data_IF_900393340968
#
_entry.id   IF_900393340968
#
_cell.length_a   1.000
_cell.length_b   1.000
_cell.length_c   1.000
_cell.angle_alpha   90.00
_cell.angle_beta   90.00
_cell.angle_gamma   90.00
#
_symmetry.space_group_name_H-M   'P 1'
#
loop_
_entity.id
_entity.type
_entity.pdbx_description
1 polymer ?
#
# COMPACT_ATOMS: atom_id res chain seq x y z
N UNK A 1 -2.55 -85.00 -31.83
CA UNK A 1 -2.07 -83.93 -32.20
C UNK A 1 -2.62 -82.31 -32.37
N UNK A 2 -3.83 -82.74 -32.83
CA UNK A 2 -4.91 -81.85 -34.00
C UNK A 2 -5.80 -81.11 -32.63
N UNK A 3 -6.04 -82.10 -31.78
CA UNK A 3 -7.25 -82.07 -31.06
C UNK A 3 -6.56 -80.95 -30.13
N UNK A 4 -5.22 -81.09 -29.06
CA UNK A 4 -4.41 -80.21 -28.17
C UNK A 4 -4.24 -79.59 -28.65
N UNK A 5 -4.02 -78.61 -30.13
CA UNK A 5 -3.64 -77.53 -30.41
C UNK A 5 -5.28 -76.73 -29.95
N UNK A 6 -6.50 -77.03 -30.21
CA UNK A 6 -7.74 -76.79 -30.54
C UNK A 6 -7.97 -76.36 -28.91
N UNK A 7 -7.79 -76.96 -28.21
CA UNK A 7 -7.57 -76.90 -26.92
C UNK A 7 -6.98 -75.81 -25.96
N UNK A 8 -5.72 -75.59 -26.30
CA UNK A 8 -5.02 -74.88 -26.55
C UNK A 8 -5.24 -73.35 -26.65
N UNK A 9 -5.79 -73.42 -27.73
CA UNK A 9 -6.49 -72.00 -28.57
C UNK A 9 -7.82 -71.59 -28.15
N UNK A 10 -8.37 -72.85 -27.34
CA UNK A 10 -10.09 -72.37 -26.51
C UNK A 10 -9.48 -72.02 -24.95
N UNK A 11 -8.43 -72.33 -24.36
CA UNK A 11 -8.03 -71.81 -23.13
C UNK A 11 -7.64 -70.47 -23.70
N UNK A 12 -6.40 -70.33 -24.26
CA UNK A 12 -5.85 -69.46 -25.07
C UNK A 12 -6.81 -68.04 -24.99
N UNK A 13 -7.87 -68.03 -25.72
CA UNK A 13 -8.80 -67.16 -26.02
C UNK A 13 -9.94 -67.27 -24.56
N UNK A 14 -9.61 -68.27 -24.38
CA UNK A 14 -10.87 -67.54 -22.64
C UNK A 14 -10.17 -66.80 -21.68
N UNK A 15 -8.60 -67.04 -21.49
CA UNK A 15 -8.05 -66.57 -21.12
C UNK A 15 -7.72 -64.64 -20.98
N UNK A 16 -7.55 -64.56 -22.60
CA UNK A 16 -7.60 -63.48 -23.32
C UNK A 16 -9.06 -62.70 -23.21
N UNK A 17 -10.21 -63.61 -23.47
CA UNK A 17 -11.80 -62.68 -22.89
C UNK A 17 -11.39 -62.46 -21.65
N UNK A 18 -11.06 -62.94 -20.63
CA UNK A 18 -11.10 -62.74 -19.15
C UNK A 18 -10.14 -61.75 -18.65
N UNK A 19 -8.84 -61.55 -19.36
CA UNK A 19 -8.06 -60.50 -19.48
C UNK A 19 -8.34 -59.36 -19.25
N UNK A 20 -9.30 -58.68 -21.07
CA UNK A 20 -10.01 -57.78 -21.47
C UNK A 20 -11.22 -57.51 -20.57
N UNK A 21 -12.18 -58.59 -19.75
CA UNK A 21 -13.07 -58.19 -18.91
C UNK A 21 -12.58 -57.49 -17.35
N UNK A 22 -11.59 -57.61 -17.45
CA UNK A 22 -10.68 -57.20 -16.31
C UNK A 22 -9.65 -55.79 -15.94
N UNK A 23 -9.24 -55.59 -17.56
CA UNK A 23 -8.87 -54.85 -18.08
C UNK A 23 -10.19 -53.54 -18.20
N UNK A 24 -11.07 -53.75 -18.67
CA UNK A 24 -12.04 -52.89 -18.57
C UNK A 24 -13.14 -52.64 -17.30
N UNK A 25 -13.03 -53.21 -16.67
CA UNK A 25 -13.46 -53.10 -14.90
C UNK A 25 -12.28 -51.93 -14.41
N UNK A 26 -11.13 -52.47 -14.41
CA UNK A 26 -10.22 -51.40 -13.83
C UNK A 26 -10.34 -50.42 -14.66
N UNK A 27 -10.41 -50.04 -15.89
CA UNK A 27 -10.49 -48.68 -16.75
C UNK A 27 -11.34 -47.74 -16.02
N UNK A 28 -13.13 -48.87 -15.90
CA UNK A 28 -14.16 -48.29 -15.44
C UNK A 28 -14.11 -47.64 -13.68
N UNK A 29 -13.54 -48.40 -13.22
CA UNK A 29 -12.84 -48.41 -11.61
C UNK A 29 -11.67 -46.97 -11.78
N UNK A 30 -11.05 -46.64 -12.61
CA UNK A 30 -10.21 -45.98 -12.91
C UNK A 30 -10.45 -44.54 -12.98
N UNK A 31 -11.80 -44.74 -13.84
CA UNK A 31 -12.41 -43.44 -14.27
C UNK A 31 -13.33 -42.83 -13.47
N UNK A 32 -13.99 -43.58 -12.20
CA UNK A 32 -14.93 -43.29 -11.46
C UNK A 32 -14.15 -42.26 -10.40
N UNK A 33 -12.43 -43.07 -9.62
CA UNK A 33 -11.72 -42.16 -9.20
C UNK A 33 -11.24 -41.37 -9.33
N UNK A 34 -10.95 -41.01 -10.32
CA UNK A 34 -10.71 -39.93 -11.75
C UNK A 34 -11.29 -38.95 -11.73
N UNK A 35 -12.43 -39.15 -11.44
CA UNK A 35 -13.21 -38.22 -11.41
C UNK A 35 -13.86 -37.65 -10.16
N UNK A 36 -13.52 -38.34 -9.24
CA UNK A 36 -13.37 -37.55 -7.68
C UNK A 36 -12.16 -37.11 -6.91
N UNK A 37 -10.96 -37.01 -8.10
CA UNK A 37 -9.81 -36.22 -7.82
C UNK A 37 -9.51 -35.34 -8.29
N UNK A 38 -9.07 -34.67 -8.00
CA UNK A 38 -8.48 -33.05 -8.44
C UNK A 38 -8.26 -33.02 -9.78
N UNK A 39 -8.43 -32.11 -10.96
CA UNK A 39 -8.30 -32.28 -12.22
C UNK A 39 -6.57 -31.93 -12.60
N UNK A 40 -6.02 -32.15 -11.60
CA UNK A 40 -5.12 -31.91 -11.90
C UNK A 40 -4.09 -33.06 -10.87
N UNK A 41 -3.42 -34.02 -11.26
CA UNK A 41 -2.44 -35.03 -10.61
C UNK A 41 -1.25 -34.71 -10.52
N UNK A 42 -0.37 -34.12 -9.44
CA UNK A 42 1.08 -34.81 -9.75
C UNK A 42 1.46 -35.47 -9.12
N UNK A 43 2.20 -36.20 -10.15
CA UNK A 43 2.69 -37.54 -10.09
C UNK A 43 4.48 -37.24 -9.75
N UNK A 44 4.89 -38.01 -8.61
CA UNK A 44 6.18 -38.16 -8.02
C UNK A 44 6.81 -38.21 -8.85
N UNK A 45 8.42 -38.61 -8.60
CA UNK A 45 9.36 -39.00 -9.21
C UNK A 45 9.62 -40.55 -8.97
N UNK A 46 9.23 -41.20 -7.70
CA UNK A 46 8.97 -42.75 -7.62
C UNK A 46 8.00 -42.98 -8.68
N UNK A 47 6.48 -42.24 -8.52
CA UNK A 47 5.39 -42.95 -9.42
C UNK A 47 5.68 -43.31 -10.82
N UNK A 48 6.62 -41.74 -10.79
CA UNK A 48 6.56 -41.78 -12.53
C UNK A 48 7.70 -42.82 -12.96
N UNK A 49 8.48 -43.07 -12.24
CA UNK A 49 9.58 -44.29 -12.67
C UNK A 49 8.41 -45.72 -12.53
N UNK A 50 7.88 -45.83 -11.63
CA UNK A 50 6.82 -47.14 -11.99
C UNK A 50 6.40 -47.33 -13.18
N UNK A 51 5.41 -46.36 -13.36
CA UNK A 51 4.57 -45.81 -14.61
C UNK A 51 5.27 -45.72 -16.06
N UNK A 52 6.58 -45.36 -15.73
CA UNK A 52 7.38 -45.96 -16.89
C UNK A 52 7.97 -47.05 -17.19
N UNK A 53 7.82 -47.55 -16.34
CA UNK A 53 8.58 -49.05 -16.17
C UNK A 53 7.17 -50.15 -16.61
N UNK A 54 6.61 -49.79 -16.21
CA UNK A 54 5.61 -50.51 -16.61
C UNK A 54 4.70 -50.27 -18.06
N UNK A 55 4.94 -49.15 -18.50
CA UNK A 55 4.19 -48.46 -19.64
C UNK A 55 4.62 -48.96 -20.93
N UNK A 56 6.45 -48.92 -20.90
CA UNK A 56 7.26 -49.29 -22.06
C UNK A 56 7.37 -50.08 -22.41
N UNK A 57 6.07 -51.72 -22.07
CA UNK A 57 5.96 -52.52 -23.13
C UNK A 57 4.62 -52.70 -23.84
N UNK A 58 3.85 -51.33 -23.35
CA UNK A 58 2.38 -51.71 -24.06
C UNK A 58 1.90 -50.99 -25.71
N UNK A 59 2.93 -50.75 -25.80
CA UNK A 59 3.41 -49.91 -27.23
C UNK A 59 2.29 -48.69 -27.30
N UNK A 60 1.28 -49.16 -28.29
CA UNK A 60 0.12 -48.18 -28.68
C UNK A 60 -0.95 -48.35 -27.75
N UNK A 61 -1.24 -49.03 -27.34
CA UNK A 61 -2.07 -49.57 -26.29
C UNK A 61 -2.30 -48.93 -25.36
N UNK A 62 -0.97 -48.19 -24.59
CA UNK A 62 -0.77 -47.43 -23.54
C UNK A 62 -1.65 -46.21 -23.74
N UNK A 63 -1.75 -45.60 -24.85
CA UNK A 63 -3.08 -44.39 -25.05
C UNK A 63 -4.50 -44.54 -24.56
N UNK A 64 -4.96 -45.83 -24.53
CA UNK A 64 -6.33 -46.14 -24.01
C UNK A 64 -6.38 -46.51 -22.58
N UNK A 65 -4.98 -46.50 -21.73
CA UNK A 65 -4.86 -47.04 -20.87
C UNK A 65 -4.32 -45.97 -19.81
N UNK A 66 -3.72 -44.57 -20.45
CA UNK A 66 -2.87 -43.54 -19.56
C UNK A 66 -4.66 -42.43 -19.20
N UNK A 67 -4.66 -42.53 -18.55
CA UNK A 67 -5.71 -41.61 -17.09
C UNK A 67 -5.12 -40.26 -16.58
N UNK A 68 -4.11 -40.66 -16.11
CA UNK A 68 -2.83 -39.43 -14.78
C UNK A 68 -2.71 -38.84 -15.67
N UNK A 69 -1.70 -38.68 -16.87
CA UNK A 69 -0.70 -37.62 -17.62
C UNK A 69 -1.57 -38.11 -19.25
N UNK A 70 -1.52 -37.25 -20.13
CA UNK A 70 -1.44 -36.87 -21.31
C UNK A 70 -0.21 -38.01 -22.38
N UNK A 71 -0.53 -38.61 -22.72
CA UNK A 71 0.13 -39.75 -23.54
C UNK A 71 1.83 -39.09 -24.66
N UNK A 72 1.44 -37.72 -24.57
CA UNK A 72 2.61 -36.70 -24.61
C UNK A 72 3.52 -36.30 -23.61
N UNK A 73 2.74 -36.44 -22.11
CA UNK A 73 3.58 -36.21 -21.21
C UNK A 73 4.23 -37.51 -20.82
N UNK A 74 3.77 -38.98 -21.09
CA UNK A 74 4.14 -39.87 -20.85
C UNK A 74 5.55 -40.48 -21.66
N UNK A 75 6.03 -40.51 -22.90
CA UNK A 75 6.27 -40.22 -23.84
C UNK A 75 7.69 -39.01 -23.75
N UNK A 76 7.53 -38.22 -22.99
CA UNK A 76 8.74 -37.26 -22.47
C UNK A 76 8.59 -37.40 -20.91
N UNK A 77 8.42 -38.59 -20.31
CA UNK A 77 9.28 -39.57 -19.27
C UNK A 77 10.25 -40.31 -19.98
N UNK A 78 9.10 -41.70 -20.63
CA UNK A 78 10.54 -42.78 -21.39
C UNK A 78 11.73 -41.78 -22.10
N UNK A 79 11.69 -40.76 -22.91
CA UNK A 79 12.73 -40.14 -23.34
C UNK A 79 13.73 -39.57 -22.16
N UNK A 80 13.39 -39.18 -21.13
CA UNK A 80 14.42 -39.06 -19.99
C UNK A 80 14.55 -37.89 -19.96
N UNK A 81 14.70 -37.08 -18.81
CA UNK A 81 14.95 -35.76 -18.88
C UNK A 81 16.50 -34.76 -19.85
N UNK A 82 16.98 -35.87 -21.00
CA UNK A 82 17.51 -35.88 -21.37
C UNK A 82 17.97 -33.96 -21.97
N UNK A 83 17.04 -33.42 -22.23
CA UNK A 83 16.58 -32.00 -22.53
C UNK A 83 16.54 -31.12 -21.67
N UNK A 84 16.54 -31.95 -20.68
CA UNK A 84 16.90 -30.68 -19.02
C UNK A 84 18.02 -30.30 -19.00
N UNK A 85 19.22 -31.17 -19.30
CA UNK A 85 20.39 -31.18 -18.74
C UNK A 85 21.09 -30.13 -19.73
N UNK A 86 20.61 -29.99 -20.71
CA UNK A 86 21.10 -28.78 -21.84
C UNK A 86 20.85 -27.53 -22.21
N UNK A 87 19.06 -27.95 -21.59
CA UNK A 87 18.52 -26.16 -21.28
C UNK A 87 19.07 -25.58 -20.17
N UNK A 88 20.13 -25.98 -19.18
CA UNK A 88 20.52 -25.16 -18.01
C UNK A 88 21.64 -24.71 -18.60
N UNK A 89 22.19 -24.07 -19.11
CA UNK A 89 23.36 -23.93 -19.73
C UNK A 89 23.04 -22.36 -20.70
N UNK A 90 21.56 -21.64 -20.70
CA UNK A 90 20.79 -20.37 -20.72
C UNK A 90 20.97 -19.63 -19.86
N UNK A 91 21.62 -19.22 -18.98
CA UNK A 91 21.56 -17.99 -18.02
C UNK A 91 20.70 -16.62 -18.68
N UNK A 92 19.38 -17.20 -19.09
CA UNK A 92 17.91 -16.42 -18.82
C UNK A 92 17.99 -15.90 -17.83
N UNK A 93 18.02 -14.84 -17.02
CA UNK A 93 17.37 -14.32 -16.51
C UNK A 93 15.89 -14.32 -16.54
N UNK A 94 15.02 -15.14 -16.18
CA UNK A 94 13.75 -15.44 -16.09
C UNK A 94 13.19 -14.72 -15.48
N UNK A 95 12.80 -13.08 -16.02
CA UNK A 95 11.73 -12.31 -14.65
C UNK A 95 11.95 -11.09 -15.58
N UNK A 96 11.18 -10.18 -14.91
CA UNK A 96 11.35 -9.31 -15.26
C UNK A 96 12.39 -8.42 -14.85
N UNK A 97 13.11 -7.27 -16.06
CA UNK A 97 14.42 -6.29 -15.60
C UNK A 97 14.17 -5.65 -14.10
N UNK A 98 15.65 -5.96 -13.56
CA UNK A 98 15.73 -5.21 -12.73
C UNK A 98 15.25 -3.65 -13.43
N UNK A 99 14.73 -2.81 -12.06
CA UNK A 99 14.66 -1.20 -11.71
C UNK A 99 15.50 -0.45 -12.14
N UNK A 100 15.61 0.23 -13.48
CA UNK A 100 16.86 1.44 -13.66
C UNK A 100 17.81 1.39 -12.41
N UNK A 101 19.12 1.17 -12.62
CA UNK A 101 20.36 1.77 -11.50
C UNK A 101 19.90 3.18 -10.85
N UNK A 102 19.47 3.70 -11.75
CA UNK A 102 19.98 5.78 -11.43
C UNK A 102 17.97 5.89 -10.70
N UNK A 103 17.21 4.78 -11.21
CA UNK A 103 16.32 5.29 -10.11
C UNK A 103 16.32 4.61 -8.90
N UNK A 104 17.00 3.00 -8.82
CA UNK A 104 17.28 2.57 -7.41
C UNK A 104 18.03 3.45 -6.48
N UNK A 105 19.30 4.42 -6.93
CA UNK A 105 19.72 4.96 -6.08
C UNK A 105 18.98 5.99 -6.03
N UNK A 106 18.06 6.88 -6.99
CA UNK A 106 17.45 7.75 -5.85
C UNK A 106 16.42 7.48 -4.99
N UNK A 107 15.66 6.11 -5.38
CA UNK A 107 15.05 5.70 -3.85
C UNK A 107 15.96 5.64 -3.10
N UNK A 108 16.97 4.93 -2.95
CA UNK A 108 17.74 4.75 -1.89
C UNK A 108 18.65 6.38 -1.22
N UNK A 109 18.70 7.18 -2.13
CA UNK A 109 19.23 8.39 -1.56
C UNK A 109 17.79 9.32 -0.83
N UNK A 110 16.45 9.06 -1.46
CA UNK A 110 15.50 9.58 -0.59
C UNK A 110 15.08 9.16 0.58
N UNK A 111 15.34 7.75 0.81
CA UNK A 111 15.04 6.96 2.07
C UNK A 111 16.31 7.50 2.80
N UNK A 112 17.36 7.38 2.52
CA UNK A 112 18.63 7.77 3.47
C UNK A 112 18.54 9.30 4.15
N UNK A 113 18.47 10.43 3.31
CA UNK A 113 18.18 11.75 3.78
C UNK A 113 17.09 12.23 4.73
N UNK A 114 16.43 11.60 4.21
CA UNK A 114 14.42 11.72 4.72
C UNK A 114 13.83 10.75 5.69
N UNK A 115 14.61 9.57 6.09
CA UNK A 115 13.99 8.25 6.58
C UNK A 115 12.59 8.42 6.04
N UNK A 116 11.96 8.70 5.53
CA UNK A 116 10.92 8.31 4.87
C UNK A 116 10.26 7.21 4.00
N UNK A 117 8.80 7.00 4.87
CA UNK A 117 8.43 5.25 4.16
C UNK A 117 7.82 5.08 2.94
N UNK A 118 7.98 4.02 2.62
CA UNK A 118 7.98 4.07 0.49
C UNK A 118 6.67 4.70 0.63
N UNK A 119 5.44 4.36 0.85
CA UNK A 119 5.02 5.56 0.41
C UNK A 119 4.70 6.60 -0.27
N UNK A 120 5.21 7.45 0.88
CA UNK A 120 5.87 8.99 0.61
C UNK A 120 6.94 9.49 -0.55
N UNK A 121 7.94 7.91 -0.81
CA UNK A 121 9.28 7.80 -2.00
C UNK A 121 8.71 7.66 -2.79
N UNK A 122 7.16 6.58 -3.10
CA UNK A 122 6.37 6.83 -4.56
C UNK A 122 6.02 7.66 -4.57
N UNK A 123 5.23 8.25 -3.58
CA UNK A 123 4.64 9.75 -4.10
C UNK A 123 5.73 10.90 -4.65
N UNK A 124 6.81 11.27 -4.09
CA UNK A 124 7.90 11.97 -4.77
C UNK A 124 8.20 11.53 -6.16
N UNK A 125 8.62 10.25 -6.76
CA UNK A 125 9.09 9.54 -7.49
C UNK A 125 7.65 9.78 -8.73
N UNK A 126 6.16 9.78 -7.98
CA UNK A 126 5.31 9.82 -8.98
C UNK A 126 5.53 11.95 -9.61
N UNK A 127 5.66 12.57 -8.65
CA UNK A 127 5.87 14.14 -8.87
C UNK A 127 7.02 14.52 -10.01
N UNK A 128 7.76 13.36 -9.92
CA UNK A 128 9.14 13.38 -10.80
C UNK A 128 8.54 12.68 -12.25
N UNK A 129 7.64 12.32 -12.17
CA UNK A 129 7.05 12.09 -13.88
C UNK A 129 7.53 10.55 -13.59
N UNK A 130 8.18 9.54 -12.54
CA UNK A 130 8.63 8.37 -12.25
C UNK A 130 7.47 7.19 -12.16
N UNK A 131 6.39 6.98 -12.90
CA UNK A 131 5.55 6.14 -12.96
C UNK A 131 5.75 5.01 -12.96
N UNK A 132 6.70 4.07 -13.36
CA UNK A 132 7.15 2.33 -14.04
C UNK A 132 7.44 2.17 -12.56
N UNK A 133 7.37 2.72 -11.59
CA UNK A 133 7.80 2.15 -10.42
C UNK A 133 6.42 1.68 -9.83
N UNK A 134 6.27 0.32 -8.80
CA UNK A 134 5.41 -0.04 -8.42
C UNK A 134 5.74 0.39 -6.69
N UNK A 135 4.67 0.03 -5.81
CA UNK A 135 5.22 0.19 -4.22
C UNK A 135 5.52 -0.77 -4.15
N UNK A 136 5.31 -2.34 -4.69
CA UNK A 136 6.38 -3.27 -4.21
C UNK A 136 7.63 -3.15 -5.05
N UNK A 137 8.09 -2.51 -5.68
CA UNK A 137 9.24 -2.35 -6.62
C UNK A 137 10.10 -1.54 -4.83
N UNK A 138 9.16 -0.19 -4.57
CA UNK A 138 10.04 0.51 -3.79
C UNK A 138 10.49 0.18 -2.18
N UNK A 139 9.55 -1.38 -2.04
CA UNK A 139 9.53 -1.95 -1.05
C UNK A 139 10.51 -2.80 -1.11
N UNK A 140 10.66 -3.38 -2.10
CA UNK A 140 11.97 -4.60 -2.38
C UNK A 140 13.22 -3.96 -2.15
N UNK A 141 13.05 -2.51 -2.89
CA UNK A 141 14.59 -2.16 -2.76
C UNK A 141 14.97 -1.65 -1.64
N UNK A 142 13.94 -1.17 -0.44
CA UNK A 142 14.31 -0.48 0.39
C UNK A 142 14.76 -1.73 1.54
N UNK A 143 14.01 -2.90 1.25
CA UNK A 143 14.23 -4.67 2.36
C UNK A 143 15.70 -4.90 1.68
N UNK A 144 16.13 -4.88 0.54
CA UNK A 144 17.24 -4.85 -0.39
C UNK A 144 18.51 -4.22 0.42
N UNK A 145 18.13 -3.09 0.87
CA UNK A 145 19.41 -2.14 1.15
C UNK A 145 19.15 -2.21 3.08
N UNK A 146 18.38 -3.12 3.76
CA UNK A 146 18.27 -3.16 4.67
C UNK A 146 17.32 -1.92 5.69
N UNK A 147 16.67 -1.40 4.98
CA UNK A 147 16.00 -0.05 5.37
C UNK A 147 14.11 -0.88 5.33
N UNK A 148 13.91 -0.31 6.96
CA UNK A 148 12.49 -0.54 7.40
C UNK A 148 11.66 0.28 6.05
N UNK A 149 10.32 -0.64 5.64
CA UNK A 149 9.69 0.47 4.77
C UNK A 149 8.78 0.56 5.08
N UNK A 150 8.29 0.83 6.93
CA UNK A 150 7.67 1.81 7.43
C UNK A 150 6.09 1.09 8.08
N UNK A 151 5.80 1.62 8.84
CA UNK A 151 4.57 1.38 9.52
C UNK A 151 3.51 0.31 9.24
N UNK A 152 2.63 -0.81 9.98
CA UNK A 152 1.40 -0.92 9.27
C UNK A 152 0.20 -0.33 9.63
N UNK A 153 -0.90 -0.07 9.11
CA UNK A 153 -1.93 0.60 9.45
C UNK A 153 -3.36 -0.45 9.72
N UNK A 154 -3.92 -0.56 10.65
CA UNK A 154 -4.94 -0.83 11.14
C UNK A 154 -6.61 -0.37 10.45
N UNK A 155 -7.35 -1.74 10.24
CA UNK A 155 -9.00 -0.85 9.20
C UNK A 155 -9.69 -0.53 10.39
N UNK A 156 -10.73 0.53 10.60
CA UNK A 156 -11.87 0.78 11.45
C UNK A 156 -12.52 0.97 11.03
N UNK A 157 -13.93 0.76 11.33
CA UNK A 157 -15.05 0.62 11.30
C UNK A 157 -16.06 2.12 10.76
N UNK A 158 -15.62 3.24 11.27
CA UNK A 158 -15.68 4.58 10.23
C UNK A 158 -16.35 5.09 8.98
N UNK A 159 -15.82 3.83 8.18
CA UNK A 159 -16.00 4.45 6.88
C UNK A 159 -17.25 4.85 6.00
N UNK A 160 -18.05 4.37 6.51
CA UNK A 160 -19.87 4.64 5.85
C UNK A 160 -19.99 6.04 6.15
N UNK A 161 -19.66 6.52 7.44
CA UNK A 161 -20.05 8.08 7.98
C UNK A 161 -18.85 9.02 7.73
N UNK A 162 -17.85 8.62 7.26
CA UNK A 162 -16.91 9.58 6.64
C UNK A 162 -16.84 9.65 5.45
N UNK A 163 -17.25 8.27 4.79
CA UNK A 163 -17.43 8.36 3.15
C UNK A 163 -18.41 9.76 2.36
N UNK A 164 -19.94 9.51 3.37
CA UNK A 164 -21.04 10.25 3.11
C UNK A 164 -20.57 11.90 3.32
N UNK A 165 -19.62 12.28 4.49
CA UNK A 165 -19.39 13.34 5.53
C UNK A 165 -18.07 13.89 4.80
N UNK A 166 -17.32 13.11 3.97
CA UNK A 166 -15.83 13.51 3.70
C UNK A 166 -15.58 15.05 3.03
N UNK A 167 -16.60 15.03 2.17
CA UNK A 167 -16.34 17.10 1.96
C UNK A 167 -16.60 18.34 2.31
N UNK A 168 -17.44 17.67 3.57
CA UNK A 168 -17.73 18.58 4.41
C UNK A 168 -17.60 18.77 5.71
N UNK A 169 -16.82 17.94 6.36
CA UNK A 169 -16.36 17.21 7.31
C UNK A 169 -15.21 17.86 7.81
N UNK A 170 -14.93 18.13 8.96
CA UNK A 170 -13.80 18.98 9.69
C UNK A 170 -13.48 18.25 10.97
N UNK A 171 -12.19 18.15 11.32
CA UNK A 171 -11.67 17.65 12.57
C UNK A 171 -10.95 18.88 13.17
N UNK A 172 -10.79 19.35 14.80
CA UNK A 172 -10.38 20.44 15.68
C UNK A 172 -9.55 19.59 16.15
N UNK A 173 -8.51 20.03 16.45
CA UNK A 173 -7.59 19.63 18.63
C UNK A 173 -6.48 20.96 18.22
N UNK A 174 -5.86 20.59 19.58
CA UNK A 174 -5.15 21.80 20.32
C UNK A 174 -3.50 20.35 20.20
N UNK A 175 -2.40 21.34 19.81
CA UNK A 175 -1.34 20.93 19.54
C UNK A 175 -0.64 21.50 21.04
N UNK A 176 -0.22 21.49 22.07
CA UNK A 176 0.58 22.01 23.17
C UNK A 176 2.12 21.87 22.89
N UNK A 177 2.78 22.73 22.93
CA UNK A 177 4.59 22.38 22.67
C UNK A 177 5.05 23.51 23.74
N UNK A 178 5.87 22.69 24.40
CA UNK A 178 6.49 23.65 25.43
C UNK A 178 7.90 24.45 24.92
N UNK A 179 8.03 25.29 25.21
CA UNK A 179 9.11 26.33 24.86
C UNK A 179 10.01 27.30 25.80
N UNK A 180 10.98 27.23 25.36
CA UNK A 180 12.24 27.71 26.64
C UNK A 180 11.80 29.49 26.17
N UNK A 181 12.06 30.19 27.16
CA UNK A 181 11.44 32.13 27.02
C UNK A 181 12.85 32.21 28.62
N UNK A 182 12.66 33.30 28.01
CA UNK A 182 13.59 34.19 29.53
C UNK A 182 13.46 33.77 30.96
N UNK A 183 11.85 33.73 30.81
CA UNK A 183 11.30 33.81 32.09
C UNK A 183 11.27 32.10 32.74
N UNK A 184 11.33 31.12 31.60
CA UNK A 184 11.88 29.70 32.03
C UNK A 184 10.89 29.03 30.96
N UNK A 185 10.25 27.65 31.28
CA UNK A 185 9.61 26.82 30.28
C UNK A 185 7.98 27.23 30.27
N UNK A 186 7.82 27.51 29.35
CA UNK A 186 6.14 27.71 29.30
C UNK A 186 5.50 26.88 28.14
N UNK A 187 4.11 26.41 28.39
CA UNK A 187 3.74 25.38 27.12
C UNK A 187 2.55 26.78 26.10
N UNK A 188 3.40 26.39 24.91
CA UNK A 188 2.51 27.09 23.88
C UNK A 188 1.40 25.97 23.24
N UNK A 189 0.02 26.89 22.71
CA UNK A 189 -0.80 26.32 22.23
C UNK A 189 -1.30 26.33 21.16
N UNK A 190 -1.45 25.92 20.20
CA UNK A 190 -1.66 26.03 19.27
C UNK A 190 -3.27 25.31 18.60
N UNK A 191 -4.29 25.73 17.94
CA UNK A 191 -5.64 25.44 17.50
C UNK A 191 -5.53 24.98 15.85
N UNK A 192 -5.51 23.74 15.51
CA UNK A 192 -5.64 23.78 13.89
C UNK A 192 -7.14 23.04 13.81
N UNK A 193 -7.36 23.27 12.28
CA UNK A 193 -8.72 22.48 11.83
C UNK A 193 -8.11 21.86 10.32
N UNK A 194 -9.02 20.53 10.49
CA UNK A 194 -7.95 20.02 9.06
C UNK A 194 -9.42 19.30 8.39
N UNK A 195 -9.57 19.73 7.26
CA UNK A 195 -10.24 19.20 6.06
C UNK A 195 -10.53 17.87 5.93
N UNK A 196 -11.35 16.83 6.20
CA UNK A 196 -11.55 15.60 6.07
C UNK A 196 -10.95 15.02 5.20
N UNK A 197 -11.48 15.55 3.84
CA UNK A 197 -11.64 15.29 2.14
C UNK A 197 -10.33 15.94 1.71
N UNK A 198 -10.07 17.11 1.89
CA UNK A 198 -8.97 17.50 1.27
C UNK A 198 -7.47 17.48 1.83
N UNK A 199 -7.41 16.75 2.71
CA UNK A 199 -6.39 17.27 4.30
C UNK A 199 -5.73 18.52 4.41
N UNK A 200 -6.18 19.77 3.69
CA UNK A 200 -6.24 20.90 3.68
C UNK A 200 -6.14 20.92 5.22
N UNK A 201 -5.22 22.36 6.38
CA UNK A 201 -5.33 22.37 7.86
C UNK A 201 -5.04 23.73 7.71
N UNK A 202 -5.96 24.61 8.72
CA UNK A 202 -6.14 25.79 9.10
C UNK A 202 -5.57 25.92 10.56
N UNK A 203 -4.50 26.51 10.36
CA UNK A 203 -3.58 26.53 11.71
C UNK A 203 -3.16 28.16 12.59
N UNK A 204 -3.95 27.98 13.73
CA UNK A 204 -3.80 29.46 14.40
C UNK A 204 -1.95 29.74 14.79
N UNK A 205 -2.03 31.38 14.93
CA UNK A 205 -0.71 31.32 15.80
C UNK A 205 -0.43 30.74 17.39
N UNK A 206 0.49 30.49 17.24
CA UNK A 206 0.38 30.40 18.88
C UNK A 206 0.50 31.22 20.06
N UNK A 207 -0.29 30.72 20.99
CA UNK A 207 -0.64 31.09 22.49
C UNK A 207 -0.06 30.35 23.44
N UNK A 208 0.26 31.31 24.83
CA UNK A 208 0.38 30.76 26.09
C UNK A 208 -0.77 30.63 26.95
N UNK A 209 -1.78 31.40 26.20
CA UNK A 209 -2.81 31.79 27.00
C UNK A 209 -4.48 31.56 26.03
N UNK A 210 -4.66 30.70 25.83
CA UNK A 210 -5.80 29.63 25.03
C UNK A 210 -7.47 29.66 25.68
N UNK A 211 -7.33 31.07 26.36
CA UNK A 211 -9.12 31.53 26.70
C UNK A 211 -10.09 31.08 25.76
N UNK A 212 -11.16 31.52 26.33
CA UNK A 212 -12.69 31.15 25.75
C UNK A 212 -12.35 32.38 24.58
N UNK A 213 -12.18 33.34 24.96
CA UNK A 213 -11.95 34.69 23.54
C UNK A 213 -11.12 34.17 22.76
N UNK A 214 -9.91 33.85 22.89
CA UNK A 214 -8.83 33.71 21.43
C UNK A 214 -9.38 32.30 20.94
N UNK A 215 -9.66 31.27 21.65
CA UNK A 215 -10.42 29.82 20.79
C UNK A 215 -11.60 30.25 19.51
N UNK A 216 -12.86 31.38 20.44
CA UNK A 216 -13.80 32.02 19.88
C UNK A 216 -13.46 32.30 18.43
N UNK A 217 -12.17 33.21 18.58
CA UNK A 217 -11.68 34.04 17.35
C UNK A 217 -11.16 33.12 16.71
N UNK A 218 -10.45 32.31 16.94
CA UNK A 218 -10.06 31.37 15.83
C UNK A 218 -10.83 30.58 14.85
N UNK A 219 -12.12 30.16 15.68
CA UNK A 219 -13.53 29.75 15.54
C UNK A 219 -13.85 30.58 14.22
N UNK A 220 -13.65 32.02 14.35
CA UNK A 220 -14.29 32.83 13.66
C UNK A 220 -13.39 33.03 11.85
N UNK A 221 -12.03 32.86 12.83
CA UNK A 221 -10.61 33.44 11.55
C UNK A 221 -10.63 31.70 10.63
N UNK A 222 -11.27 30.44 11.54
CA UNK A 222 -11.34 29.07 10.38
C UNK A 222 -12.58 29.32 9.39
N UNK A 223 -13.37 29.70 9.65
CA UNK A 223 -14.48 29.98 8.81
C UNK A 223 -14.46 30.80 7.99
N UNK A 224 -13.85 31.71 8.04
CA UNK A 224 -13.49 32.96 6.94
C UNK A 224 -12.39 32.21 5.94
N UNK A 225 -11.46 31.73 6.95
CA UNK A 225 -10.48 30.72 5.72
C UNK A 225 -10.87 29.35 5.12
N UNK A 226 -12.16 28.95 5.45
CA UNK A 226 -12.98 27.71 4.65
C UNK A 226 -13.94 28.26 3.97
N UNK A 227 -14.48 29.31 4.17
CA UNK A 227 -14.95 30.67 2.64
C UNK A 227 -14.10 31.03 2.07
N UNK A 228 -12.98 31.63 2.48
CA UNK A 228 -11.63 31.68 0.88
C UNK A 228 -11.06 30.28 -0.10
N UNK A 229 -11.42 29.12 0.74
CA UNK A 229 -11.18 28.21 0.09
C UNK A 229 -12.46 27.30 -0.67
N UNK A 230 -13.33 28.09 -0.07
CA UNK A 230 -14.63 27.62 -1.09
C UNK A 230 -14.58 26.04 -0.58
N UNK A 231 -14.76 25.52 0.52
CA UNK A 231 -15.00 24.55 1.76
C UNK A 231 -16.16 24.49 1.98
N UNK A 232 -17.48 23.80 2.53
CA UNK A 232 -18.18 23.93 3.18
C UNK A 232 -17.89 23.31 4.46
N UNK A 233 -18.90 23.19 5.43
CA UNK A 233 -18.25 22.57 6.85
C UNK A 233 -19.83 22.30 7.14
N UNK A 234 -20.08 21.08 7.53
CA UNK A 234 -21.57 20.67 8.07
C UNK A 234 -21.39 19.82 9.33
N UNK A 235 -20.27 19.25 9.52
CA UNK A 235 -19.99 18.60 10.72
C UNK A 235 -18.41 19.23 11.45
N UNK A 236 -18.17 19.15 12.48
CA UNK A 236 -16.85 19.65 13.08
C UNK A 236 -16.66 18.67 14.44
N UNK A 237 -15.34 17.73 14.17
CA UNK A 237 -15.43 16.93 15.12
C UNK A 237 -14.57 17.62 16.22
N UNK A 238 -14.46 17.22 17.49
CA UNK A 238 -13.63 17.86 18.35
C UNK A 238 -13.26 16.71 19.97
N UNK A 239 -12.49 17.03 20.34
CA UNK A 239 -12.29 16.37 21.89
C UNK A 239 -12.59 16.92 23.22
N UNK A 240 -13.33 16.55 24.26
CA UNK A 240 -13.83 17.05 25.10
C UNK A 240 -12.72 17.99 25.78
N UNK A 241 -11.67 18.78 25.48
CA UNK A 241 -10.86 19.51 25.94
C UNK A 241 -11.84 20.74 26.45
N UNK A 242 -11.99 21.30 27.50
CA UNK A 242 -12.63 22.28 28.25
C UNK A 242 -12.35 23.88 28.14
N UNK A 243 -11.30 23.87 26.49
CA UNK A 243 -11.46 25.32 25.79
C UNK A 243 -12.38 25.64 24.81
N UNK A 244 -12.99 23.94 24.44
CA UNK A 244 -14.06 24.22 23.21
C UNK A 244 -15.45 24.86 23.92
N UNK A 245 -15.80 25.90 24.95
CA UNK A 245 -17.11 26.04 24.98
C UNK A 245 -18.02 26.99 24.31
N UNK A 246 -19.33 26.73 24.88
CA UNK A 246 -20.39 27.08 24.13
C UNK A 246 -20.33 28.02 22.82
N UNK A 247 -19.59 29.14 23.56
CA UNK A 247 -19.52 29.96 22.72
C UNK A 247 -18.06 29.74 21.28
N UNK A 248 -17.80 28.93 21.29
CA UNK A 248 -16.96 28.29 19.85
C UNK A 248 -18.09 27.63 19.24
N UNK A 249 -18.84 26.90 19.92
CA UNK A 249 -19.72 26.11 18.70
C UNK A 249 -20.77 26.97 18.45
N UNK A 250 -21.32 28.14 19.16
CA UNK A 250 -22.29 29.00 18.55
C UNK A 250 -21.84 29.53 17.18
N UNK A 251 -19.92 29.34 17.10
CA UNK A 251 -19.70 29.86 15.58
C UNK A 251 -20.28 29.11 14.50
N UNK A 252 -19.88 28.46 14.55
CA UNK A 252 -20.23 26.78 13.64
C UNK A 252 -21.63 26.50 13.17
N UNK A 253 -21.95 27.04 14.70
CA UNK A 253 -23.80 26.38 14.31
C UNK A 253 -24.26 27.58 13.33
N UNK A 254 -23.52 28.78 13.44
CA UNK A 254 -23.86 29.80 12.83
C UNK A 254 -23.65 29.67 11.32
N UNK A 255 -22.85 28.65 11.15
CA UNK A 255 -22.48 28.48 10.09
C UNK A 255 -23.77 26.89 9.63
N UNK A 256 -24.64 26.60 10.06
CA UNK A 256 -25.38 25.43 9.97
C UNK A 256 -24.63 24.09 10.29
N UNK A 257 -23.38 24.04 10.94
CA UNK A 257 -22.56 23.10 10.99
C UNK A 257 -22.91 22.40 12.59
N UNK A 258 -23.26 21.13 12.38
CA UNK A 258 -23.28 20.16 13.90
C UNK A 258 -21.52 19.69 14.44
N UNK A 259 -21.39 20.45 15.63
CA UNK A 259 -19.91 20.07 16.75
C UNK A 259 -20.34 19.01 17.07
N UNK A 260 -19.30 18.22 16.93
CA UNK A 260 -19.44 16.33 17.95
C UNK A 260 -18.25 16.62 18.47
N UNK A 261 -18.54 16.31 19.52
CA UNK A 261 -17.51 15.79 20.58
C UNK A 261 -17.34 13.94 20.80
N UNK A 262 -16.12 14.31 20.71
CA UNK A 262 -15.56 12.55 20.94
C UNK A 262 -14.95 12.19 22.44
N UNK A 263 -15.78 11.13 22.76
CA UNK A 263 -15.79 10.74 24.01
C UNK A 263 -14.19 9.62 24.39
N UNK A 264 -13.76 9.74 25.53
CA UNK A 264 -12.71 9.04 25.52
C UNK A 264 -12.47 7.71 25.19
N UNK A 265 -13.41 7.02 24.88
CA UNK A 265 -13.80 5.50 24.03
C UNK A 265 -13.89 5.56 22.73
N UNK A 266 -13.78 6.62 22.12
CA UNK A 266 -13.54 6.70 20.72
C UNK A 266 -12.41 7.38 19.82
N UNK A 267 -11.40 7.26 20.20
CA UNK A 267 -9.92 7.46 20.25
C UNK A 267 -10.17 7.68 18.14
N UNK A 268 -10.83 6.44 17.47
CA UNK A 268 -10.67 6.21 16.08
C UNK A 268 -11.63 7.88 15.14
N UNK A 269 -12.13 8.67 16.47
CA UNK A 269 -12.98 9.76 15.86
C UNK A 269 -12.33 10.66 15.32
N UNK A 270 -11.23 11.32 15.94
CA UNK A 270 -10.05 12.23 15.87
C UNK A 270 -8.95 11.74 15.23
N UNK A 271 -8.69 10.68 14.61
CA UNK A 271 -7.62 9.89 14.03
C UNK A 271 -7.22 11.09 12.72
N UNK A 272 -7.67 11.64 12.36
CA UNK A 272 -7.24 12.72 11.32
C UNK A 272 -6.03 13.93 11.80
N UNK A 273 -7.24 14.23 13.16
CA UNK A 273 -6.05 15.48 13.59
C UNK A 273 -5.04 14.84 14.29
N UNK A 274 -5.03 13.83 15.44
CA UNK A 274 -4.33 12.94 15.93
C UNK A 274 -2.64 12.67 14.59
N UNK A 275 -3.30 12.30 13.66
CA UNK A 275 -2.38 11.95 12.82
C UNK A 275 -1.53 13.71 12.14
N UNK A 276 -2.41 14.34 11.96
CA UNK A 276 -1.66 15.71 11.82
C UNK A 276 -0.71 16.01 12.64
N UNK A 277 -1.52 16.03 14.03
CA UNK A 277 -0.20 16.54 14.98
C UNK A 277 0.69 15.15 15.22
N UNK A 278 0.76 14.18 15.00
CA UNK A 278 1.82 13.12 15.06
C UNK A 278 3.04 13.46 14.00
N UNK A 279 2.32 13.67 12.72
CA UNK A 279 3.17 14.12 11.40
C UNK A 279 3.91 15.24 11.58
N UNK A 280 3.33 16.74 12.20
CA UNK A 280 4.05 18.06 12.42
C UNK A 280 4.98 17.50 13.08
N UNK A 281 4.61 17.03 14.78
CA UNK A 281 6.05 16.36 15.69
C UNK A 281 6.97 15.56 14.95
N UNK A 282 6.65 14.79 14.22
CA UNK A 282 7.89 14.12 14.24
C UNK A 282 8.58 14.35 12.83
N UNK A 283 7.65 15.22 11.88
CA UNK A 283 8.61 15.69 10.81
C UNK A 283 8.86 16.92 10.86
N UNK A 284 8.81 17.84 12.15
CA UNK A 284 9.29 19.35 11.98
C UNK A 284 9.58 19.00 13.80
N UNK A 285 8.01 19.35 14.51
CA UNK A 285 9.20 19.67 15.65
C UNK A 285 9.39 19.28 16.90
N UNK A 286 9.87 17.90 16.88
CA UNK A 286 10.47 17.09 17.21
C UNK A 286 12.31 17.09 17.23
N UNK A 287 12.57 17.92 16.25
CA UNK A 287 14.00 18.29 15.74
C UNK A 287 14.70 19.53 15.98
N UNK A 288 13.49 20.39 16.79
CA UNK A 288 13.96 21.74 16.95
C UNK A 288 13.76 21.92 18.95
N UNK A 289 14.82 22.74 19.39
CA UNK A 289 14.81 23.46 20.72
C UNK A 289 13.55 24.50 20.34
N UNK A 290 12.38 24.76 20.75
CA UNK A 290 11.24 25.71 20.61
C UNK A 290 11.71 26.75 21.41
N UNK A 291 12.11 27.93 20.79
CA UNK A 291 12.93 29.21 21.46
C UNK A 291 11.23 30.21 21.43
N UNK A 292 10.81 30.51 22.05
CA UNK A 292 9.61 31.62 22.03
C UNK A 292 8.63 31.25 21.26
N UNK A 293 7.42 32.11 21.21
CA UNK A 293 6.13 31.84 20.39
C UNK A 293 6.91 32.47 18.59
N UNK A 294 7.68 33.40 18.55
CA UNK A 294 7.93 33.40 17.28
C UNK A 294 8.64 32.25 16.28
N UNK A 295 9.65 31.58 16.94
CA UNK A 295 10.00 30.75 16.45
C UNK A 295 8.80 29.53 15.96
N UNK A 296 8.29 29.33 17.20
CA UNK A 296 7.23 27.94 17.04
C UNK A 296 6.64 28.73 15.48
N UNK A 297 5.85 29.86 15.76
CA UNK A 297 5.26 30.11 14.72
C UNK A 297 5.64 30.50 13.15
N UNK A 298 7.16 30.58 12.79
CA UNK A 298 7.79 30.26 11.53
C UNK A 298 8.28 28.81 11.41
N UNK A 299 8.62 27.51 12.57
CA UNK A 299 8.55 26.31 12.46
C UNK A 299 7.30 25.71 11.51
N UNK A 300 6.05 26.15 12.12
CA UNK A 300 4.52 25.84 12.04
C UNK A 300 3.80 26.12 10.83
N UNK A 301 4.64 27.24 10.36
CA UNK A 301 4.27 28.11 9.02
C UNK A 301 5.26 27.34 8.06
N UNK A 302 6.14 27.51 7.59
CA UNK A 302 7.26 26.33 7.02
C UNK A 302 6.61 24.94 6.63
N UNK A 303 6.11 24.60 8.04
CA UNK A 303 5.73 23.42 7.34
C UNK A 303 4.26 22.76 6.89
N UNK A 304 3.55 24.18 7.77
CA UNK A 304 2.19 23.75 6.97
C UNK A 304 2.34 24.03 5.21
N UNK A 305 3.17 25.36 4.76
CA UNK A 305 3.12 24.92 3.17
C UNK A 305 4.30 24.27 2.96
N UNK A 306 4.67 23.37 3.44
CA UNK A 306 5.39 22.18 2.46
C UNK A 306 4.27 21.00 2.95
N UNK A 307 3.54 21.26 3.61
CA UNK A 307 2.38 19.95 4.05
C UNK A 307 1.41 20.16 2.91
N UNK A 308 1.38 21.58 2.68
CA UNK A 308 0.23 21.92 1.85
C UNK A 308 0.71 21.27 -0.04
N UNK A 309 1.87 21.95 -0.23
CA UNK A 309 2.41 22.69 -1.47
C UNK A 309 3.03 21.50 -1.98
N UNK A 310 4.15 20.43 -0.96
CA UNK A 310 5.13 19.97 -1.85
C UNK A 310 5.33 18.48 -1.22
N UNK A 311 4.45 18.20 0.17
CA UNK A 311 3.99 17.15 0.69
C UNK A 311 3.16 16.03 0.10
N UNK A 312 3.70 14.91 -0.78
CA UNK A 312 2.59 14.08 -1.10
C UNK A 312 1.68 13.34 -0.16
N UNK A 313 0.40 13.60 -0.41
CA UNK A 313 -0.34 12.58 0.31
C UNK A 313 -0.74 11.53 -0.02
N UNK A 314 -0.68 10.13 0.90
CA UNK A 314 -1.18 8.82 0.66
C UNK A 314 -2.78 8.63 0.20
N UNK A 315 -3.70 9.76 0.94
CA UNK A 315 -4.65 9.75 0.81
C UNK A 315 -5.74 10.59 -0.49
N UNK A 316 -4.54 10.74 -0.83
CA UNK A 316 -4.93 11.75 -2.52
C UNK A 316 -3.74 10.93 -3.49
N UNK A 317 -3.82 9.80 -3.34
CA UNK A 317 -2.97 9.22 -4.72
C UNK A 317 -1.73 9.66 -4.75
N UNK A 318 -0.70 9.84 -3.51
CA UNK A 318 0.29 10.70 -3.45
C UNK A 318 0.69 11.85 -4.03
N UNK A 319 -0.45 12.53 -4.39
CA UNK A 319 0.00 14.19 -4.72
C UNK A 319 0.07 15.21 -4.03
N UNK A 320 0.88 16.31 -3.92
CA UNK A 320 0.36 17.70 -3.41
C UNK A 320 -0.97 17.73 -2.85
N UNK A 321 -1.57 18.74 -2.03
CA UNK A 321 -2.54 19.05 -1.80
C UNK A 321 -3.14 20.01 -2.73
N UNK A 322 -2.36 20.90 -3.41
CA UNK A 322 -2.77 21.80 -4.10
C UNK A 322 -3.07 21.51 -6.10
N UNK A 323 -2.51 19.74 -5.72
CA UNK A 323 -2.89 19.41 -7.49
C UNK A 323 -4.59 18.83 -7.32
N UNK A 324 -5.29 20.08 -8.03
CA UNK A 324 -6.36 19.58 -8.43
C UNK A 324 -6.67 17.73 -9.08
N UNK A 325 -7.90 17.10 -7.96
CA UNK A 325 -8.10 15.69 -8.27
C UNK A 325 -8.64 15.23 -9.79
N UNK A 326 -8.56 16.22 -10.73
CA UNK A 326 -8.78 15.95 -12.44
C UNK A 326 -6.96 15.69 -12.56
N UNK A 327 -5.76 16.05 -12.10
CA UNK A 327 -5.15 16.22 -12.80
C UNK A 327 -4.29 14.51 -12.07
N UNK A 328 -4.45 13.84 -12.92
CA UNK A 328 -4.03 12.58 -12.43
C UNK A 328 -1.96 12.60 -13.39
N UNK A 329 -1.05 12.67 -12.11
CA UNK A 329 0.41 13.13 -12.79
C UNK A 329 0.41 12.14 -13.66
N UNK A 330 0.57 12.78 -14.62
CA UNK A 330 1.23 12.04 -16.41
C UNK A 330 2.27 11.19 -15.91
N UNK A 331 2.19 10.06 -16.56
CA UNK A 331 3.36 9.08 -16.23
C UNK A 331 5.08 9.67 -17.30
N UNK A 332 5.59 10.55 -16.95
CA UNK A 332 6.38 11.07 -17.93
C UNK A 332 8.02 9.55 -18.28
N UNK A 333 7.97 9.43 -19.20
CA UNK A 333 9.56 8.35 -18.93
C UNK A 333 11.00 9.25 -18.50
N UNK A 334 11.08 8.77 -17.67
CA UNK A 334 12.36 9.21 -16.81
C UNK A 334 13.10 9.27 -17.77
N UNK A 335 13.64 10.98 -17.97
CA UNK A 335 14.36 12.04 -18.44
C UNK A 335 15.37 12.08 -17.57
N UNK A 336 17.06 12.05 -18.54
CA UNK A 336 17.98 12.16 -17.61
C UNK A 336 18.06 13.76 -17.12
N UNK A 337 16.91 14.74 -16.74
CA UNK A 337 16.87 15.78 -16.57
C UNK A 337 17.56 15.80 -15.15
N UNK A 338 18.24 16.84 -14.47
CA UNK A 338 18.42 17.45 -13.24
C UNK A 338 17.33 17.27 -12.31
N UNK A 339 17.14 16.72 -11.14
CA UNK A 339 16.76 16.48 -9.90
C UNK A 339 17.20 17.44 -9.22
N UNK A 340 16.26 19.12 -8.68
CA UNK A 340 16.69 19.48 -7.90
C UNK A 340 16.08 19.16 -6.33
N UNK A 341 16.79 18.99 -5.03
CA UNK A 341 15.86 19.62 -3.98
C UNK A 341 15.66 21.11 -3.68
N UNK A 342 14.37 21.10 -3.12
CA UNK A 342 14.38 22.20 -2.83
C UNK A 342 14.30 22.03 -0.52
N UNK A 343 15.00 22.68 -0.15
CA UNK A 343 14.99 22.61 1.27
C UNK A 343 14.43 23.85 2.16
N UNK A 344 13.49 23.15 3.61
CA UNK A 344 13.04 24.27 4.42
C UNK A 344 13.70 24.03 5.70
N UNK A 345 13.34 24.61 6.69
CA UNK A 345 14.30 24.88 8.03
C UNK A 345 15.33 24.24 8.30
N UNK A 346 16.27 24.71 7.37
CA UNK A 346 17.92 24.06 7.28
C UNK A 346 18.02 22.83 6.48
N UNK A 347 17.35 22.04 5.87
CA UNK A 347 17.37 20.81 5.10
C UNK A 347 16.73 20.02 5.65
N UNK A 348 15.63 20.16 6.46
CA UNK A 348 14.96 19.38 7.14
C UNK A 348 13.79 18.77 6.88
N UNK A 349 12.96 19.97 5.98
CA UNK A 349 11.84 19.53 5.06
C UNK A 349 12.54 19.48 3.66
N UNK A 350 12.52 18.45 2.90
CA UNK A 350 12.74 18.19 1.52
C UNK A 350 12.09 18.09 0.61
N UNK A 351 11.73 18.95 -0.62
CA UNK A 351 10.97 18.66 -1.57
C UNK A 351 11.90 18.55 -2.82
N UNK A 352 11.45 17.41 -3.91
CA UNK A 352 12.34 17.05 -5.19
C UNK A 352 11.36 17.44 -6.29
N UNK A 353 12.00 18.30 -7.38
CA UNK A 353 11.15 18.60 -8.59
C UNK A 353 12.54 18.31 -9.57
N UNK A 354 11.58 18.53 -11.45
CA UNK A 354 12.48 18.61 -11.84
C UNK A 354 13.11 20.07 -12.22
N UNK A 355 14.13 19.94 -12.60
CA UNK A 355 14.86 21.61 -12.83
C UNK A 355 13.27 21.80 -14.48
N UNK A 356 13.18 23.38 -14.47
CA UNK A 356 12.59 23.60 -15.41
C UNK A 356 13.51 23.83 -16.54
N UNK A 357 12.79 22.81 -17.97
CA UNK A 357 13.82 22.79 -18.86
C UNK A 357 14.21 24.45 -19.59
#
# INVERSE_FOLDING_TARGET
MRLLNSLFALLGASTDAQLARMVEYLKAENRILRDKLPKRIAATKQERNRLVKLGQGLGSALKDLITIVSPRTFARWVAGDKKSALAKKKDRQLGRPRTAADIRELILRIANENGWGYTRILGELKKLGIGTVSRSTVVNILKEAGLDPGPKRGVGTWNDFLTRHTATLWAADFLSVKTGTMAGVVDLYILFFIHIGTRRVIVSNPTASPNAEWVTQQARNATMTMDDWNLSITHLIIDHDSKFTDRFDSVFEAEDAKVIRVGPLAPNMNAYAERFVQTLRVECLDHFVVCGEKHLRHLVKEFVTHYHEERPHQGRGNVPLTVADADEPQVLPFSKGEVVCRERLGGLLKHYSRAAA
#
